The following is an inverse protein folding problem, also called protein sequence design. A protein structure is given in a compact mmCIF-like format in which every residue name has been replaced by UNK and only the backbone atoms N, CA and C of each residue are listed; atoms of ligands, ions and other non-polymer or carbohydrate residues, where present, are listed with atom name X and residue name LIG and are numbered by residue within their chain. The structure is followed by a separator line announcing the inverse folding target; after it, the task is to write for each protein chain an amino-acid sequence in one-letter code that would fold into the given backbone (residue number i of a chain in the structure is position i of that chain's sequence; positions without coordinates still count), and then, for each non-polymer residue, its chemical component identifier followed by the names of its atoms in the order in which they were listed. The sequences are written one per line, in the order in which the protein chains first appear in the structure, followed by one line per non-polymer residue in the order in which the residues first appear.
data_IF_101009452138
#
_entry.id   IF_101009452138
#
_cell.length_a   1.000
_cell.length_b   1.000
_cell.length_c   1.000
_cell.angle_alpha   90.00
_cell.angle_beta   90.00
_cell.angle_gamma   90.00
#
_symmetry.space_group_name_H-M   'P 1'
#
loop_
_entity.id
_entity.type
_entity.pdbx_description
1 polymer ?
#
# COMPACT_ATOMS: atom_id res chain seq x y z
N UNK A 1 22.30 12.17 -2.69
CA UNK A 1 21.47 12.58 -1.91
C UNK A 1 21.86 10.99 -1.35
N UNK A 2 21.88 10.02 -0.05
CA UNK A 2 22.20 8.59 -0.02
C UNK A 2 20.31 8.44 0.70
N UNK A 3 20.33 7.16 -0.14
CA UNK A 3 19.12 6.62 0.27
C UNK A 3 19.06 6.29 1.58
N UNK A 4 17.88 6.00 2.55
CA UNK A 4 17.80 5.57 3.85
C UNK A 4 17.46 4.16 3.46
N UNK A 5 18.12 3.14 4.63
CA UNK A 5 17.93 2.08 4.69
C UNK A 5 16.72 1.88 4.88
N UNK A 6 15.85 1.02 4.39
CA UNK A 6 14.13 0.73 4.40
C UNK A 6 14.28 -0.29 5.42
N UNK A 7 14.60 0.07 6.87
CA UNK A 7 14.37 -0.83 7.93
C UNK A 7 13.26 -1.20 8.72
N UNK A 8 13.03 -2.21 9.79
CA UNK A 8 11.81 -1.66 10.32
C UNK A 8 11.30 -0.54 11.47
N UNK A 9 12.71 0.29 11.50
CA UNK A 9 12.35 1.81 12.23
C UNK A 9 11.94 2.91 10.78
N UNK A 10 12.48 2.82 9.49
CA UNK A 10 11.83 3.50 8.89
C UNK A 10 10.90 3.13 8.81
N UNK A 11 9.95 2.01 8.70
CA UNK A 11 8.82 1.31 8.15
C UNK A 11 7.93 2.12 9.51
N UNK A 12 8.27 1.53 10.81
CA UNK A 12 7.46 2.54 11.83
C UNK A 12 7.37 4.16 11.94
N UNK A 13 8.53 4.84 10.99
CA UNK A 13 8.62 6.19 11.14
C UNK A 13 7.61 6.49 9.94
N UNK A 14 7.51 5.97 9.09
CA UNK A 14 6.68 6.21 8.26
C UNK A 14 5.17 5.73 8.16
N UNK A 15 5.33 4.91 8.67
CA UNK A 15 3.62 4.84 9.32
C UNK A 15 3.11 5.61 10.46
N UNK A 16 4.06 6.31 11.51
CA UNK A 16 3.40 7.04 11.94
C UNK A 16 3.53 7.98 11.65
N UNK A 17 4.27 8.85 11.27
CA UNK A 17 3.71 10.09 10.34
C UNK A 17 2.15 10.08 9.45
N UNK A 18 2.32 9.46 8.62
CA UNK A 18 0.77 9.18 8.11
C UNK A 18 -0.20 9.34 9.33
N UNK A 19 -0.14 8.33 10.09
CA UNK A 19 -1.06 8.32 11.34
C UNK A 19 -1.35 9.43 11.82
N UNK A 20 0.12 10.45 12.28
CA UNK A 20 -0.17 11.77 13.10
C UNK A 20 -0.93 12.61 11.79
N UNK A 21 -0.88 12.56 10.35
CA UNK A 21 -1.45 13.23 9.11
C UNK A 21 -3.30 12.86 9.30
N UNK A 22 -3.44 11.86 10.31
CA UNK A 22 -5.03 11.70 9.86
C UNK A 22 -5.00 9.84 8.99
N UNK A 23 -3.69 9.72 8.29
CA UNK A 23 -3.71 8.51 7.44
C UNK A 23 -3.61 7.76 8.20
N UNK A 24 -4.47 6.84 8.34
CA UNK A 24 -4.52 5.30 9.17
C UNK A 24 -4.12 4.44 7.88
N UNK A 25 -2.82 3.30 7.88
CA UNK A 25 -2.80 2.43 6.69
C UNK A 25 -2.52 1.50 7.48
N UNK A 26 -2.34 -0.06 6.84
CA UNK A 26 -2.11 -0.95 6.69
C UNK A 26 -1.20 -1.65 6.23
N UNK A 27 0.17 -2.23 6.37
CA UNK A 27 1.37 -2.11 5.70
C UNK A 27 0.39 -4.00 5.07
N UNK A 28 0.77 -3.94 3.96
CA UNK A 28 0.87 -4.71 2.92
C UNK A 28 2.33 -5.23 2.19
N UNK A 29 2.15 -6.19 0.95
CA UNK A 29 3.03 -6.34 0.60
C UNK A 29 4.50 -7.46 1.51
N UNK A 30 5.43 -7.13 0.81
CA UNK A 30 6.66 -7.53 1.16
C UNK A 30 6.90 -7.34 2.76
N UNK A 31 6.78 -6.34 3.55
CA UNK A 31 7.28 -5.99 4.45
C UNK A 31 5.55 -6.70 5.36
N UNK A 32 4.58 -6.66 4.87
CA UNK A 32 3.89 -7.81 5.60
C UNK A 32 3.99 -9.07 5.60
N UNK A 33 4.53 -9.51 4.93
CA UNK A 33 4.64 -11.23 4.76
C UNK A 33 5.95 -11.61 5.71
N UNK A 34 6.64 -10.86 5.63
CA UNK A 34 8.12 -11.05 6.89
C UNK A 34 7.57 -10.67 8.21
N UNK A 35 6.92 -9.21 8.76
CA UNK A 35 6.41 -9.44 9.75
C UNK A 35 5.24 -10.57 9.90
N UNK A 36 4.61 -10.80 9.27
CA UNK A 36 3.74 -12.13 9.74
C UNK A 36 4.41 -13.14 9.87
N UNK A 37 5.61 -13.45 9.03
CA UNK A 37 6.40 -14.48 9.51
C UNK A 37 6.25 -15.57 8.00
N UNK A 38 5.76 -15.12 7.11
CA UNK A 38 5.39 -16.29 6.11
C UNK A 38 6.73 -16.24 5.09
N UNK A 39 7.43 -14.95 5.43
CA UNK A 39 8.98 -14.95 4.14
C UNK A 39 10.20 -14.70 5.41
N UNK A 40 11.11 -15.22 4.96
CA UNK A 40 12.26 -14.57 5.73
C UNK A 40 12.67 -13.37 5.71
N UNK A 41 13.03 -12.56 7.17
CA UNK A 41 14.05 -11.83 7.05
C UNK A 41 14.57 -11.39 5.33
N UNK A 42 14.72 -10.08 4.96
CA UNK A 42 15.44 -9.77 3.64
C UNK A 42 15.34 -8.30 3.60
N UNK A 43 16.63 -7.57 2.21
CA UNK A 43 15.97 -6.03 2.07
C UNK A 43 14.30 -5.92 1.46
N UNK A 44 13.69 -4.56 1.75
CA UNK A 44 12.82 -4.62 1.28
C UNK A 44 13.29 -3.26 -0.02
N UNK A 45 12.27 -2.89 -0.64
CA UNK A 45 12.72 -1.88 -2.04
C UNK A 45 12.04 -0.88 -1.41
N UNK A 46 10.70 -1.25 -0.94
CA UNK A 46 9.63 0.22 -0.80
C UNK A 46 8.95 -0.93 0.01
N UNK A 47 7.61 0.32 0.61
CA UNK A 47 6.99 -0.23 1.12
C UNK A 47 5.72 -0.05 0.63
N UNK A 48 4.33 -0.71 0.51
CA UNK A 48 3.37 -1.09 0.50
C UNK A 48 2.36 -0.70 1.64
N UNK A 49 1.21 -0.16 1.22
CA UNK A 49 0.51 0.35 2.42
C UNK A 49 -1.30 0.36 1.66
N UNK A 50 -2.13 -0.42 2.53
CA UNK A 50 -3.58 -0.34 2.36
C UNK A 50 -3.94 1.17 2.82
N UNK A 51 -5.11 1.59 2.58
CA UNK A 51 -5.53 3.09 3.05
C UNK A 51 -6.91 2.64 2.49
N UNK A 52 -8.17 2.77 4.10
CA UNK A 52 -9.11 2.48 3.71
C UNK A 52 -10.01 3.49 4.21
N UNK A 53 -10.26 4.19 2.93
CA UNK A 53 -11.07 5.50 3.03
C UNK A 53 -11.66 5.91 1.34
N UNK A 54 -11.72 7.22 1.51
CA UNK A 54 -13.03 7.48 0.19
C UNK A 54 -12.62 7.69 -1.12
N UNK A 55 -11.09 8.44 -0.48
CA UNK A 55 -10.66 9.51 -1.45
C UNK A 55 -9.02 9.56 -0.89
N UNK A 56 -8.26 10.50 -1.73
CA UNK A 56 -6.66 10.37 -1.49
C UNK A 56 -6.33 11.85 -0.81
N UNK A 57 -7.59 12.62 -0.29
CA UNK A 57 -7.30 13.78 0.02
C UNK A 57 -6.52 14.64 1.03
N UNK A 58 -6.31 13.26 1.60
CA UNK A 58 -5.04 13.76 2.57
C UNK A 58 -3.76 12.97 2.24
N UNK A 59 -3.62 11.93 1.51
CA UNK A 59 -2.50 11.69 1.09
C UNK A 59 -1.52 12.50 0.27
N UNK A 60 -2.72 12.91 -1.07
CA UNK A 60 -2.08 14.07 -1.72
C UNK A 60 -1.71 15.72 -0.73
N UNK A 61 -2.38 16.22 0.33
CA UNK A 61 -1.99 17.16 1.26
C UNK A 61 -0.86 16.75 2.15
N UNK A 62 -0.37 15.32 2.42
CA UNK A 62 0.64 15.12 2.87
C UNK A 62 1.77 15.45 1.90
N UNK A 63 1.59 14.72 0.80
CA UNK A 63 2.71 14.70 -0.04
C UNK A 63 3.18 16.08 -0.36
N UNK A 64 2.31 16.89 -0.19
CA UNK A 64 2.51 18.48 -1.03
C UNK A 64 2.73 19.42 0.55
N UNK A 65 2.67 19.19 1.61
CA UNK A 65 3.12 19.26 2.78
C UNK A 65 4.07 19.12 3.38
N UNK A 66 4.80 17.82 3.03
CA UNK A 66 5.72 17.13 3.16
C UNK A 66 7.06 17.61 2.16
N UNK A 67 6.56 18.17 0.92
CA UNK A 67 7.45 18.38 -0.03
C UNK A 67 8.50 16.96 -0.47
N UNK A 68 7.42 16.06 -0.71
CA UNK A 68 7.92 14.66 -1.05
C UNK A 68 7.80 14.40 -2.33
N UNK A 69 8.57 13.73 -2.86
CA UNK A 69 8.88 13.44 -4.87
C UNK A 69 7.32 12.33 -5.30
N UNK A 70 6.56 12.89 -5.54
CA UNK A 70 5.28 12.19 -6.40
C UNK A 70 6.50 11.37 -7.24
N UNK A 71 5.36 10.10 -7.61
CA UNK A 71 5.80 9.02 -8.74
C UNK A 71 4.39 9.62 -9.26
N UNK A 72 4.44 10.55 -10.53
CA UNK A 72 3.62 10.63 -10.85
C UNK A 72 3.19 9.49 -12.42
N UNK A 73 3.95 8.77 -12.52
CA UNK A 73 3.25 7.62 -13.51
C UNK A 73 2.90 6.27 -13.02
N UNK A 74 2.72 6.86 -11.19
CA UNK A 74 1.96 5.62 -11.06
C UNK A 74 0.82 6.30 -10.19
N UNK A 75 0.41 7.31 -10.36
CA UNK A 75 -0.76 8.06 -9.80
C UNK A 75 -2.14 7.52 -10.74
N UNK A 76 -2.72 6.85 -9.67
CA UNK A 76 -4.37 6.38 -10.57
C UNK A 76 -5.57 6.83 -9.42
N UNK A 77 -6.36 6.20 -9.55
CA UNK A 77 -7.96 6.36 -8.86
C UNK A 77 -7.41 5.89 -7.77
N UNK A 78 -6.97 4.95 -8.13
CA UNK A 78 -6.78 3.43 -6.79
C UNK A 78 -5.43 3.95 -6.33
N UNK A 79 -4.32 4.64 -6.63
CA UNK A 79 -2.68 3.60 -6.00
C UNK A 79 -2.36 6.11 -6.31
N UNK A 80 -1.67 5.77 -5.00
CA UNK A 80 -0.73 6.99 -4.83
C UNK A 80 0.73 6.40 -4.48
N UNK A 81 2.21 6.79 -5.37
CA UNK A 81 3.12 6.41 -4.81
C UNK A 81 4.13 7.60 -4.55
N UNK A 82 4.66 7.50 -3.65
CA UNK A 82 5.97 8.70 -3.32
C UNK A 82 7.04 8.53 -2.80
N UNK A 83 8.47 8.69 -3.12
CA UNK A 83 9.56 8.75 -2.72
C UNK A 83 10.05 9.35 -1.04
N UNK A 84 10.44 9.20 0.31
CA UNK A 84 10.55 9.84 1.37
C UNK A 84 12.04 9.15 1.36
N UNK A 85 12.95 10.00 1.56
CA UNK A 85 13.87 9.75 1.57
C UNK A 85 14.89 8.54 1.13
N UNK A 86 14.57 8.34 -0.30
CA UNK A 86 14.67 7.75 -1.34
C UNK A 86 13.76 5.93 -1.61
N UNK A 87 13.39 6.03 -0.12
CA UNK A 87 12.84 4.97 -0.16
C UNK A 87 10.72 4.83 -0.82
N UNK A 88 10.67 3.98 -1.70
CA UNK A 88 9.73 4.09 -2.47
C UNK A 88 8.09 3.64 -1.81
N UNK A 89 7.76 4.70 -0.98
CA UNK A 89 6.25 4.58 -0.59
C UNK A 89 4.85 4.24 -1.43
N UNK A 90 4.03 3.27 -1.45
CA UNK A 90 3.09 3.15 -2.56
C UNK A 90 2.03 2.74 -1.41
N UNK A 91 0.61 3.65 -2.04
CA UNK A 91 -1.00 3.19 -1.09
C UNK A 91 -1.74 3.04 -2.16
N UNK A 92 -2.50 2.09 -1.44
CA UNK A 92 -3.38 1.61 -2.57
C UNK A 92 -4.86 2.02 -1.62
N UNK A 93 -5.74 3.00 -2.25
CA UNK A 93 -7.18 3.06 -2.00
C UNK A 93 -8.13 1.67 -1.42
N UNK A 94 -8.60 1.36 -0.31
CA UNK A 94 -9.87 0.32 -0.67
C UNK A 94 -10.74 1.39 -0.09
N UNK A 95 -11.87 1.34 -0.09
CA UNK A 95 -12.90 1.87 -0.66
C UNK A 95 -14.33 0.66 0.07
N UNK A 96 -15.11 1.13 1.44
CA UNK A 96 -16.21 0.18 1.93
C UNK A 96 -17.48 0.49 1.42
N UNK A 97 -17.85 -0.11 0.80
CA UNK A 97 -19.33 -0.39 0.27
C UNK A 97 -20.24 -1.48 0.45
N UNK A 98 -21.31 -1.12 0.92
CA UNK A 98 -22.81 -2.15 1.19
C UNK A 98 -21.55 -3.12 2.26
N UNK A 99 -20.76 -3.19 2.84
CA UNK A 99 -20.29 -3.96 3.56
C UNK A 99 -19.07 -4.76 2.98
N UNK A 100 -18.76 -4.23 2.02
CA UNK A 100 -17.99 -4.80 1.05
C UNK A 100 -16.15 -3.61 0.89
N UNK A 101 -15.17 -4.45 0.71
CA UNK A 101 -14.00 -3.62 1.10
C UNK A 101 -13.53 -3.77 -0.39
N UNK A 102 -12.95 -2.67 -1.57
CA UNK A 102 -12.95 -3.25 -2.66
C UNK A 102 -11.76 -2.13 -2.85
N UNK A 103 -11.62 -2.26 -3.82
CA UNK A 103 -10.24 -1.51 -5.02
C UNK A 103 -10.29 -2.10 -6.20
N UNK A 104 -10.90 -0.38 -7.22
CA UNK A 104 -11.12 -0.85 -8.40
C UNK A 104 -9.61 -0.53 -9.16
N UNK A 105 -8.80 -1.58 -9.41
CA UNK A 105 -7.66 -1.01 -10.23
C UNK A 105 -8.29 -0.46 -11.63
N UNK A 106 -7.20 0.20 -11.95
CA UNK A 106 -7.25 1.19 -12.89
C UNK A 106 -8.36 1.82 -13.93
N UNK A 107 -9.72 1.61 -12.76
CA UNK A 107 -10.91 2.14 -13.00
C UNK A 107 -11.69 0.57 -13.81
N UNK A 108 -10.67 -0.44 -14.23
CA UNK A 108 -11.83 -1.81 -14.66
C UNK A 108 -11.50 -2.84 -14.00
N UNK A 109 -11.21 -3.32 -13.04
CA UNK A 109 -11.30 -4.53 -12.25
C UNK A 109 -11.51 -4.02 -10.47
N UNK A 110 -12.41 -5.13 -10.67
CA UNK A 110 -13.26 -4.65 -9.54
C UNK A 110 -12.67 -5.70 -8.28
N UNK A 111 -11.60 -5.59 -7.13
CA UNK A 111 -11.46 -6.63 -6.47
C UNK A 111 -12.05 -6.40 -5.12
N UNK A 112 -12.35 -7.29 -4.40
CA UNK A 112 -13.14 -7.62 -3.43
C UNK A 112 -12.36 -7.78 -2.24
N UNK A 113 -11.76 -7.52 -1.50
CA UNK A 113 -10.94 -7.57 -0.16
C UNK A 113 -11.27 -8.81 0.75
N UNK A 114 -11.31 -9.19 1.23
CA UNK A 114 -11.52 -10.84 2.24
C UNK A 114 -11.88 -9.48 3.41
N UNK A 115 -12.95 -9.89 4.21
CA UNK A 115 -13.59 -9.16 5.25
C UNK A 115 -12.84 -9.58 6.42
N UNK A 116 -11.39 -9.95 6.51
CA UNK A 116 -10.45 -9.41 7.62
C UNK A 116 -9.60 -8.96 7.26
N UNK A 117 -9.43 -8.71 6.01
CA UNK A 117 -7.82 -7.70 5.77
C UNK A 117 -8.00 -6.31 6.42
N UNK A 118 -8.64 -6.09 7.26
CA UNK A 118 -8.99 -4.62 7.98
C UNK A 118 -9.10 -4.78 9.69
N UNK A 119 -8.88 -6.53 10.14
CA UNK A 119 -9.16 -6.55 11.54
C UNK A 119 -7.78 -6.83 12.13
N UNK A 120 -8.25 -6.18 13.66
CA UNK A 120 -6.76 -5.99 14.47
C UNK A 120 -5.82 -6.61 14.44
N UNK A 121 -5.14 -6.33 12.79
CA UNK A 121 -3.55 -7.11 12.86
C UNK A 121 -2.61 -5.69 13.41
N UNK A 122 -2.72 -5.80 14.83
CA UNK A 122 -1.36 -5.14 15.13
C UNK A 122 -0.35 -5.70 15.12
N UNK A 123 0.94 -5.84 15.06
CA UNK A 123 1.92 -6.70 15.39
C UNK A 123 3.05 -5.92 16.63
N UNK A 124 3.25 -6.19 17.60
CA UNK A 124 3.87 -5.46 18.64
C UNK A 124 3.56 -4.10 18.84
N UNK A 125 1.58 -3.72 18.95
CA UNK A 125 1.13 -3.04 19.02
C UNK A 125 1.82 -1.31 18.53
N UNK A 126 2.24 -1.28 17.63
CA UNK A 126 2.92 -0.18 16.59
C UNK A 126 2.35 0.00 15.55
N UNK A 127 2.06 -1.16 14.41
CA UNK A 127 1.80 -1.09 13.49
C UNK A 127 0.73 -1.65 13.20
N UNK A 128 -0.20 -1.68 12.48
CA UNK A 128 -1.55 -2.36 12.00
C UNK A 128 -0.94 -3.21 10.53
N UNK A 129 -1.47 -4.45 10.13
CA UNK A 129 -1.02 -5.11 8.64
C UNK A 129 -1.87 -5.66 8.72
N UNK A 130 -1.97 -5.59 7.23
CA UNK A 130 -3.77 -6.62 6.41
C UNK A 130 -2.83 -8.11 6.70
N UNK A 131 -4.60 -9.12 6.66
CA UNK A 131 -4.47 -10.33 7.45
C UNK A 131 -3.26 -10.66 6.02
N UNK A 132 -3.28 -11.92 6.54
CA UNK A 132 -2.42 -13.06 5.70
C UNK A 132 -2.94 -13.41 4.23
N UNK A 133 -5.06 -13.22 5.01
CA UNK A 133 -5.59 -14.18 3.95
C UNK A 133 -5.95 -13.28 2.61
N UNK A 134 -5.86 -11.80 3.05
CA UNK A 134 -5.66 -10.45 1.69
C UNK A 134 -4.30 -10.87 1.58
N UNK A 135 -3.40 -11.37 2.02
CA UNK A 135 -1.88 -11.21 1.13
C UNK A 135 -2.05 -12.26 0.38
N UNK A 136 -2.66 -13.34 0.99
CA UNK A 136 -2.89 -14.85 -0.24
C UNK A 136 -3.88 -14.59 -1.47
N UNK A 137 -4.80 -13.68 -1.03
CA UNK A 137 -5.79 -13.40 -1.83
C UNK A 137 -5.66 -12.39 -3.08
N UNK A 138 -4.86 -11.64 -3.08
CA UNK A 138 -4.24 -10.06 -3.77
C UNK A 138 -3.22 -11.15 -4.64
N UNK A 139 -2.74 -11.57 -3.71
CA UNK A 139 -1.04 -12.41 -4.67
C UNK A 139 -1.92 -13.86 -5.36
N UNK A 140 -2.77 -14.44 -5.24
CA UNK A 140 -3.44 -15.22 -6.04
C UNK A 140 -4.12 -14.64 -7.65
N UNK A 141 -4.94 -13.50 -7.25
CA UNK A 141 -5.22 -12.89 -7.95
C UNK A 141 -4.43 -11.52 -8.85
N UNK A 142 -3.29 -11.82 -8.41
CA UNK A 142 -2.60 -10.35 -9.30
C UNK A 142 -2.50 -10.83 -10.70
N UNK A 143 -2.14 -11.85 -11.56
CA UNK A 143 -2.04 -12.03 -12.80
C UNK A 143 -2.67 -11.51 -13.42
N UNK A 144 -4.25 -11.78 -13.09
CA UNK A 144 -5.52 -11.21 -13.47
C UNK A 144 -6.05 -9.80 -13.30
N UNK A 145 -5.31 -9.10 -12.36
CA UNK A 145 -5.00 -7.93 -12.34
C UNK A 145 -4.51 -7.30 -13.21
N UNK A 146 -3.51 -7.78 -13.37
CA UNK A 146 -2.59 -6.93 -14.22
C UNK A 146 -2.67 -7.23 -15.95
N UNK A 147 -3.59 -8.13 -15.95
CA UNK A 147 -3.68 -9.02 -17.53
C UNK A 147 -5.46 -8.12 -17.63
N UNK A 148 -5.94 -7.64 -16.85
CA UNK A 148 -7.65 -6.94 -17.22
C UNK A 148 -7.46 -5.90 -16.83
N UNK A 149 -6.64 -5.27 -15.70
CA UNK A 149 -6.65 -3.85 -15.75
C UNK A 149 -6.07 -3.25 -15.86
N UNK A 150 -4.42 -3.12 -16.40
CA UNK A 150 -3.45 -2.67 -16.49
C UNK A 150 -3.39 -2.62 -18.45
N UNK A 151 -3.59 -1.29 -18.86
CA UNK A 151 -3.30 -1.46 -20.38
C UNK A 151 -2.28 -1.64 -20.52
N UNK A 152 -2.17 -2.29 -21.94
CA UNK A 152 -1.03 -2.73 -22.25
C UNK A 152 0.34 -1.56 -22.46
N UNK A 153 0.22 -0.63 -22.95
CA UNK A 153 1.31 0.84 -22.81
C UNK A 153 1.90 0.73 -21.31
N UNK A 154 1.06 0.33 -20.24
CA UNK A 154 1.68 0.91 -18.82
C UNK A 154 2.03 -0.07 -17.96
N UNK A 155 2.50 -1.85 -18.44
CA UNK A 155 2.32 -2.97 -18.26
C UNK A 155 4.03 -2.64 -17.56
N UNK A 156 5.10 -2.61 -18.10
CA UNK A 156 6.03 -2.26 -18.06
C UNK A 156 6.34 -1.33 -16.47
N UNK A 157 5.64 -0.44 -16.38
CA UNK A 157 5.84 0.49 -15.16
C UNK A 157 5.35 -0.06 -14.21
N UNK A 158 4.68 -1.23 -14.18
CA UNK A 158 4.29 -2.01 -12.90
C UNK A 158 4.82 -3.53 -12.98
N UNK A 159 6.15 -3.73 -13.29
CA UNK A 159 6.76 -4.94 -13.28
C UNK A 159 7.77 -4.67 -12.28
#
# INVERSE_FOLDING_TARGET
MTKEVNDINFLENIYERLKNSGIKTFVFGGWAEELIGVIKPREHKDIDLLYLADNFELVDRFIKENDLLEVIQKRFDHKRAFEMKGVLVEIVLVSQNAGKYLTNFFGNYEFEWPTDTFQNNVLNERIAIASLNSLKEYRHQHKSIMNKAVPIAMRQAWS
#
